data_IF_077191625939
#
_entry.id   IF_077191625939
#
_cell.length_a   1.000
_cell.length_b   1.000
_cell.length_c   1.000
_cell.angle_alpha   90.00
_cell.angle_beta   90.00
_cell.angle_gamma   90.00
#
_symmetry.space_group_name_H-M   'P 1'
#
loop_
_entity.id
_entity.type
_entity.pdbx_description
1 polymer ?
#
# COMPACT_ATOMS: atom_id res chain seq x y z
N UNK A 1 -10.22 16.74 26.41
CA UNK A 1 -11.04 15.45 25.72
C UNK A 1 -10.37 15.28 24.37
N UNK A 2 -9.55 13.90 25.08
CA UNK A 2 -8.58 13.84 24.04
C UNK A 2 -9.34 13.37 22.61
N UNK A 3 -8.80 13.63 21.45
CA UNK A 3 -9.73 12.81 20.21
C UNK A 3 -9.19 11.37 20.41
N UNK A 4 -9.82 10.55 20.75
CA UNK A 4 -9.40 8.82 20.41
C UNK A 4 -9.52 8.49 19.21
N UNK A 5 -8.05 8.52 17.98
CA UNK A 5 -8.35 8.22 16.73
C UNK A 5 -8.25 6.84 17.12
N UNK A 6 -9.64 6.55 16.39
CA UNK A 6 -9.90 5.12 16.31
C UNK A 6 -9.59 4.82 14.77
N UNK A 7 -8.46 3.67 14.77
CA UNK A 7 -8.27 3.74 13.34
C UNK A 7 -8.83 2.70 12.83
N UNK A 8 -9.77 2.67 11.85
CA UNK A 8 -9.92 1.39 11.37
C UNK A 8 -9.47 0.48 10.46
N UNK A 9 -8.73 -0.29 11.05
CA UNK A 9 -8.20 -1.51 10.81
C UNK A 9 -8.24 -2.27 9.21
N UNK A 10 -9.63 -2.68 9.73
CA UNK A 10 -10.51 -3.00 8.22
C UNK A 10 -10.21 -2.92 7.19
N UNK A 11 -10.41 -1.03 6.95
CA UNK A 11 -10.85 -0.43 6.42
C UNK A 11 -9.04 -0.29 5.57
N UNK A 12 -8.20 -0.10 6.64
CA UNK A 12 -6.57 0.29 6.28
C UNK A 12 -6.04 -0.47 5.11
N UNK A 13 -6.41 -2.06 6.06
CA UNK A 13 -6.26 -3.74 5.09
C UNK A 13 -6.87 -3.43 3.92
N UNK A 14 -8.07 -3.22 3.69
CA UNK A 14 -9.09 -3.03 2.66
C UNK A 14 -8.23 -2.08 1.31
N UNK A 15 -8.18 -1.18 1.49
CA UNK A 15 -7.59 -0.30 0.88
C UNK A 15 -6.36 -0.30 0.55
N UNK A 16 -5.38 -1.44 1.00
CA UNK A 16 -4.17 -1.90 0.76
C UNK A 16 -4.52 -2.79 0.28
N UNK A 17 -5.06 -3.58 -0.03
CA UNK A 17 -5.48 -4.51 -1.36
C UNK A 17 -5.83 -4.13 -2.30
N UNK A 18 -6.96 -3.16 -2.13
CA UNK A 18 -7.58 -2.38 -3.32
C UNK A 18 -6.82 -1.73 -4.52
N UNK A 19 -5.36 -1.08 -3.25
CA UNK A 19 -4.26 -0.01 -3.97
C UNK A 19 -3.59 -1.56 -4.76
N UNK A 20 -2.96 -2.34 -4.20
CA UNK A 20 -2.47 -3.55 -4.88
C UNK A 20 -2.69 -3.86 -5.93
N UNK A 21 -4.33 -4.35 -6.22
CA UNK A 21 -4.99 -4.75 -7.35
C UNK A 21 -4.96 -3.90 -8.14
N UNK A 22 -5.16 -2.74 -8.13
CA UNK A 22 -5.18 -1.37 -8.93
C UNK A 22 -4.04 -1.42 -9.34
N UNK A 23 -3.12 -1.30 -8.81
CA UNK A 23 -1.74 -1.43 -8.94
C UNK A 23 -1.10 -2.43 -10.60
N UNK A 24 -1.64 -3.72 -10.03
CA UNK A 24 -1.22 -4.99 -10.85
C UNK A 24 -2.33 -4.84 -11.67
N UNK A 25 -3.69 -4.35 -12.52
CA UNK A 25 -3.90 -4.27 -13.22
C UNK A 25 -3.65 -3.00 -14.09
N UNK A 26 -3.06 -1.59 -13.45
CA UNK A 26 -2.84 -0.98 -14.17
C UNK A 26 -1.28 -1.55 -14.92
N UNK A 27 -0.32 -2.11 -14.61
CA UNK A 27 0.79 -2.59 -14.97
C UNK A 27 0.41 -3.15 -16.24
N UNK A 28 -0.60 -4.23 -15.93
CA UNK A 28 -1.20 -5.31 -17.02
C UNK A 28 -1.87 -4.75 -18.01
N UNK A 29 -2.38 -3.56 -18.31
CA UNK A 29 -2.73 -2.80 -18.70
C UNK A 29 -1.67 -1.94 -19.55
N UNK A 30 -0.39 -1.16 -19.01
CA UNK A 30 0.60 -0.89 -19.75
C UNK A 30 1.28 -1.73 -20.60
N UNK A 31 1.19 -3.15 -20.11
CA UNK A 31 2.31 -4.48 -20.54
C UNK A 31 1.18 -4.47 -21.98
N UNK A 32 0.06 -4.59 -22.18
CA UNK A 32 -0.38 -4.38 -23.00
C UNK A 32 -0.68 -3.76 -24.30
N UNK A 33 -0.59 -1.98 -23.67
CA UNK A 33 -0.06 -1.16 -24.69
C UNK A 33 1.16 -1.33 -25.31
N UNK A 34 2.12 -1.42 -24.95
CA UNK A 34 3.70 -1.92 -24.93
C UNK A 34 3.57 -2.83 -26.04
N UNK A 35 3.18 -3.82 -25.86
CA UNK A 35 3.23 -4.48 -26.59
C UNK A 35 3.06 -4.58 -27.83
N UNK A 36 1.28 -4.27 -27.87
CA UNK A 36 0.90 -3.76 -28.87
C UNK A 36 1.40 -2.25 -29.40
N UNK A 37 2.19 -1.47 -29.30
CA UNK A 37 2.86 -0.75 -29.92
C UNK A 37 4.20 -1.18 -30.28
N UNK A 38 4.81 -2.25 -29.82
CA UNK A 38 6.11 -3.10 -30.17
C UNK A 38 5.31 -3.61 -31.83
N UNK A 39 3.97 -4.55 -31.67
CA UNK A 39 3.58 -5.34 -32.59
C UNK A 39 3.84 -4.14 -34.21
N UNK A 40 3.48 -3.20 -33.41
CA UNK A 40 3.16 -2.16 -34.73
C UNK A 40 4.72 -1.85 -35.35
N UNK A 41 5.38 -1.79 -34.84
CA UNK A 41 6.73 -1.39 -34.90
C UNK A 41 7.67 -1.93 -35.53
N UNK A 42 7.31 -3.32 -35.43
CA UNK A 42 8.33 -4.96 -35.62
C UNK A 42 8.41 -5.16 -36.84
N UNK A 43 7.91 -4.52 -38.21
CA UNK A 43 8.26 -4.66 -39.35
C UNK A 43 9.33 -4.35 -39.60
N UNK A 44 9.34 -4.51 -40.94
CA UNK A 44 11.00 -4.14 -41.75
C UNK A 44 10.99 -2.85 -42.17
N UNK A 45 10.17 -1.71 -42.15
CA UNK A 45 9.86 -0.25 -42.43
C UNK A 45 9.39 0.00 -40.79
N UNK A 46 9.55 1.28 -40.52
CA UNK A 46 8.83 2.02 -39.37
C UNK A 46 7.33 2.02 -40.05
N UNK A 47 6.70 2.27 -38.79
CA UNK A 47 5.14 2.67 -39.33
C UNK A 47 4.73 4.41 -39.75
N UNK A 48 5.72 4.97 -39.81
CA UNK A 48 6.02 6.44 -40.47
C UNK A 48 6.72 6.44 -41.42
N UNK A 49 7.42 5.34 -41.98
CA UNK A 49 8.24 5.25 -43.20
C UNK A 49 9.56 5.59 -42.89
N UNK A 50 10.50 5.62 -43.98
CA UNK A 50 11.73 5.25 -43.78
C UNK A 50 12.13 6.45 -44.68
N UNK A 51 11.43 7.62 -44.89
CA UNK A 51 12.03 8.52 -45.58
C UNK A 51 12.52 9.89 -44.30
N UNK A 52 12.96 11.35 -44.55
CA UNK A 52 13.69 12.59 -43.81
C UNK A 52 12.72 12.62 -42.95
N UNK A 53 11.17 12.55 -43.40
CA UNK A 53 10.23 12.99 -42.30
C UNK A 53 9.53 11.69 -41.33
N UNK A 54 9.70 10.52 -41.76
CA UNK A 54 9.29 9.78 -41.10
C UNK A 54 10.98 9.39 -40.12
N UNK A 55 11.93 9.69 -40.53
CA UNK A 55 12.88 9.65 -38.91
C UNK A 55 12.86 10.44 -38.04
N UNK A 56 12.74 11.71 -38.82
CA UNK A 56 12.23 12.94 -37.97
C UNK A 56 11.95 12.28 -36.71
N UNK A 57 10.02 12.45 -37.06
CA UNK A 57 9.63 11.44 -36.25
C UNK A 57 9.24 10.42 -35.57
N UNK A 58 10.12 9.33 -36.09
CA UNK A 58 10.38 8.69 -34.99
C UNK A 58 11.57 8.96 -34.17
N UNK A 59 12.18 9.60 -33.94
CA UNK A 59 13.19 10.07 -33.15
C UNK A 59 12.52 10.49 -31.78
N UNK A 60 11.60 11.37 -32.58
CA UNK A 60 10.22 12.32 -31.36
C UNK A 60 9.58 11.50 -30.73
N UNK A 61 9.02 10.05 -31.46
CA UNK A 61 7.97 9.42 -31.24
C UNK A 61 8.61 8.33 -30.06
N UNK A 62 9.89 7.33 -30.40
CA UNK A 62 10.54 6.80 -29.84
C UNK A 62 10.69 7.35 -28.36
N UNK A 63 11.14 8.44 -28.55
CA UNK A 63 11.70 9.45 -27.23
C UNK A 63 10.14 9.11 -25.99
N UNK A 64 9.19 9.74 -26.85
CA UNK A 64 8.06 9.83 -26.32
C UNK A 64 7.32 8.71 -25.55
N UNK A 65 7.24 7.72 -26.46
CA UNK A 65 7.18 5.95 -26.11
C UNK A 65 7.87 5.39 -24.91
N UNK A 66 9.35 5.47 -25.15
CA UNK A 66 10.17 5.31 -23.98
C UNK A 66 9.89 5.78 -22.82
N UNK A 67 9.78 6.83 -22.67
CA UNK A 67 8.97 7.67 -21.51
C UNK A 67 8.00 7.70 -21.15
N UNK A 68 7.17 7.60 -21.47
CA UNK A 68 5.82 6.77 -21.64
C UNK A 68 5.93 5.53 -20.83
N UNK A 69 6.82 4.64 -21.03
CA UNK A 69 6.58 3.00 -21.10
C UNK A 69 7.41 3.04 -19.56
N UNK A 70 8.58 4.15 -19.01
CA UNK A 70 9.15 3.94 -18.27
C UNK A 70 8.25 4.52 -17.20
N UNK A 71 7.83 5.81 -17.60
CA UNK A 71 6.45 6.73 -16.29
C UNK A 71 5.74 5.59 -15.57
N UNK A 72 4.69 4.58 -16.74
CA UNK A 72 3.88 3.60 -16.47
C UNK A 72 4.44 2.17 -15.63
N UNK A 73 5.48 1.89 -15.86
CA UNK A 73 6.43 1.09 -15.17
C UNK A 73 6.74 1.59 -13.27
N UNK A 74 6.40 2.78 -13.78
CA UNK A 74 7.25 3.31 -12.05
C UNK A 74 6.15 3.74 -11.52
N UNK A 75 4.73 4.12 -12.29
CA UNK A 75 3.79 4.49 -11.45
C UNK A 75 3.14 3.42 -10.73
N UNK A 76 3.02 2.41 -11.58
CA UNK A 76 2.34 0.77 -11.50
C UNK A 76 3.37 0.61 -10.13
N UNK A 77 4.70 0.17 -9.62
CA UNK A 77 5.45 0.21 -8.65
C UNK A 77 4.89 1.00 -7.63
N UNK A 78 4.89 1.93 -7.65
CA UNK A 78 4.53 2.92 -6.86
C UNK A 78 3.03 2.87 -6.07
N UNK A 79 1.59 2.57 -6.89
CA UNK A 79 0.88 1.99 -6.72
C UNK A 79 0.73 0.75 -5.12
N UNK A 80 1.48 -0.20 -5.91
CA UNK A 80 1.82 -1.48 -5.32
C UNK A 80 2.55 -1.13 -3.56
N UNK A 81 3.30 -0.26 -3.94
CA UNK A 81 4.38 0.39 -2.71
C UNK A 81 3.09 1.09 -1.38
N UNK A 82 2.66 1.86 -1.86
CA UNK A 82 1.54 2.17 -1.53
C UNK A 82 0.10 1.39 -0.70
N UNK A 83 -0.05 0.18 -1.62
CA UNK A 83 -1.00 -1.20 -0.79
C UNK A 83 0.09 -1.37 0.50
N UNK A 84 1.55 -1.77 -0.10
CA UNK A 84 1.94 -2.38 0.94
C UNK A 84 2.62 -1.25 2.08
N UNK A 85 2.46 0.07 2.02
CA UNK A 85 2.22 0.89 2.75
C UNK A 85 1.23 0.92 3.81
N UNK A 86 0.36 0.69 3.38
CA UNK A 86 -1.05 0.58 4.07
C UNK A 86 -1.26 -0.76 4.67
N UNK A 87 -1.07 -1.82 4.37
CA UNK A 87 -1.43 -2.89 5.11
C UNK A 87 -0.09 -2.75 6.19
N UNK A 88 0.88 -2.44 5.99
CA UNK A 88 1.64 -2.36 7.46
C UNK A 88 1.08 -1.38 8.12
N UNK A 89 0.78 -0.33 8.04
CA UNK A 89 -0.10 0.89 9.11
C UNK A 89 -1.26 -0.06 10.13
N UNK A 90 -1.85 -0.85 9.34
CA UNK A 90 -3.08 -1.70 9.43
C UNK A 90 -2.62 -2.39 10.77
N UNK A 91 -0.92 -3.42 10.21
CA UNK A 91 -0.43 -4.09 11.12
C UNK A 91 0.20 -3.44 12.61
N UNK A 92 0.77 -2.46 12.21
CA UNK A 92 1.81 -1.89 13.44
C UNK A 92 0.35 -1.15 14.60
N UNK A 93 -0.96 -0.87 13.88
CA UNK A 93 -1.91 -0.59 14.47
C UNK A 93 -2.59 -1.47 15.40
N UNK A 94 -3.02 -2.77 14.67
CA UNK A 94 -3.53 -4.18 15.38
C UNK A 94 -2.46 -3.97 16.88
N UNK A 95 -0.96 -4.11 16.18
CA UNK A 95 0.04 -4.72 17.56
C UNK A 95 0.09 -3.22 18.14
N UNK A 96 -0.17 -2.31 18.55
CA UNK A 96 -0.03 -1.44 19.12
C UNK A 96 -1.56 -1.25 19.99
N UNK A 97 -2.57 -1.82 19.25
CA UNK A 97 -3.61 -2.03 20.16
C UNK A 97 -3.74 -3.11 21.11
N UNK A 98 -2.93 -4.60 20.78
CA UNK A 98 -2.94 -5.23 21.43
C UNK A 98 -1.98 -5.11 22.89
N UNK A 99 -1.10 -4.92 22.16
CA UNK A 99 0.15 -4.22 23.54
C UNK A 99 -0.67 -3.01 24.83
N UNK A 100 -1.04 -2.56 23.87
CA UNK A 100 -1.88 -1.49 25.15
C UNK A 100 -3.02 -1.99 25.90
N UNK A 101 -3.97 -2.84 25.12
CA UNK A 101 -5.09 -3.71 25.70
C UNK A 101 -4.37 -4.74 26.75
N UNK A 102 -3.69 -5.38 26.26
CA UNK A 102 -2.79 -6.16 27.83
C UNK A 102 -1.94 -5.65 28.62
N UNK A 103 -1.79 -4.42 28.44
CA UNK A 103 -0.78 -3.36 29.33
C UNK A 103 -1.66 -3.07 30.14
N UNK A 104 -3.07 -2.72 29.80
CA UNK A 104 -4.01 -1.94 30.49
C UNK A 104 -4.60 -3.52 31.53
N UNK A 105 -4.62 -4.88 30.94
CA UNK A 105 -5.52 -5.85 31.55
C UNK A 105 -4.46 -6.30 32.85
N UNK A 106 -2.85 -5.92 32.85
CA UNK A 106 -2.36 -5.85 33.68
C UNK A 106 -2.04 -5.52 35.19
N UNK A 107 -2.40 -4.19 34.20
CA UNK A 107 -2.19 -2.98 35.55
C UNK A 107 -4.07 -3.49 36.33
N UNK A 108 -5.19 -3.73 35.51
CA UNK A 108 -6.32 -3.72 36.30
C UNK A 108 -6.14 -5.14 36.79
N UNK A 109 -5.52 -6.01 37.04
CA UNK A 109 -5.49 -7.30 37.77
C UNK A 109 -4.56 -7.24 38.82
N UNK A 110 -3.45 -6.05 38.88
CA UNK A 110 -2.58 -5.71 39.85
C UNK A 110 -3.36 -4.67 40.94
N UNK A 111 -4.22 -3.85 40.13
CA UNK A 111 -5.03 -2.67 41.44
C UNK A 111 -6.17 -4.03 41.94
N UNK A 112 -6.69 -4.75 41.63
CA UNK A 112 -7.59 -5.78 41.95
C UNK A 112 -7.04 -6.71 43.11
N UNK A 113 -5.83 -6.81 42.51
CA UNK A 113 -4.70 -7.57 43.61
C UNK A 113 -4.57 -6.66 44.92
N UNK A 114 -4.26 -5.85 44.94
CA UNK A 114 -3.64 -4.92 46.01
C UNK A 114 -4.85 -4.41 46.41
N UNK A 115 -6.00 -4.08 45.72
CA UNK A 115 -7.87 -3.97 46.58
C UNK A 115 -7.75 -5.41 47.62
N UNK A 116 -7.88 -6.12 47.16
CA UNK A 116 -8.15 -7.31 47.57
C UNK A 116 -7.05 -7.63 49.18
N UNK A 117 -5.96 -7.66 49.12
CA UNK A 117 -4.94 -7.27 50.14
C UNK A 117 -5.68 -6.49 51.26
N UNK A 118 -5.56 -5.24 50.82
CA UNK A 118 -6.15 -4.07 51.47
C UNK A 118 -7.36 -4.19 52.18
N UNK A 119 -8.24 -5.12 51.63
CA UNK A 119 -9.65 -5.42 52.23
C UNK A 119 -9.46 -6.48 53.15
N UNK A 120 -8.69 -7.28 53.10
CA UNK A 120 -8.46 -8.55 53.69
C UNK A 120 -7.60 -8.11 55.33
N UNK A 121 -6.87 -7.21 54.68
CA UNK A 121 -6.15 -6.37 56.09
C UNK A 121 -7.29 -5.84 56.93
N UNK A 122 -8.21 -4.75 56.70
CA UNK A 122 -9.04 -4.15 57.18
C UNK A 122 -10.19 -4.96 57.58
N UNK A 123 -10.70 -6.06 57.49
CA UNK A 123 -11.52 -7.66 58.03
C UNK A 123 -10.46 -8.03 59.04
N UNK A 124 -10.36 -8.00 60.13
CA UNK A 124 -9.68 -8.83 61.49
C UNK A 124 -10.62 -9.64 61.31
N UNK A 125 -9.74 -10.85 61.12
CA UNK A 125 -10.66 -12.80 61.21
C UNK A 125 -11.20 -12.47 62.87
N UNK A 126 -12.61 -12.13 63.20
CA UNK A 126 -13.25 -12.63 64.50
C UNK A 126 -13.19 -14.25 64.69
#
# INVERSE_FOLDING_TARGET
MGQHVVVDEENLTSQGRSMEDIGREFQRAADQMKSRLQALEGGSEPPWGDDDLGEKFGIVYEGLRDGMQESMDSLAQRLGEMGKKLAAMASNHAANEDSTTGGFDSLGGRTDAVGGQIRALHHPSR
#
